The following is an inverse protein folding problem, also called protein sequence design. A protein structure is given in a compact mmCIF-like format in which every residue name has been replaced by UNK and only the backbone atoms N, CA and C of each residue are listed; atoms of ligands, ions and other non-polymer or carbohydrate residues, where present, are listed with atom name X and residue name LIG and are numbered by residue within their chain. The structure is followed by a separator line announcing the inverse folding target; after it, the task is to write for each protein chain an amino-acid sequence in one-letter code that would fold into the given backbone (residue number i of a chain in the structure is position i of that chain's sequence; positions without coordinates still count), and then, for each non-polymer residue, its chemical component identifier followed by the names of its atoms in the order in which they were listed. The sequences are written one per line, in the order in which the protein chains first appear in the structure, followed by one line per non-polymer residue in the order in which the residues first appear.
data_IF_652467953535
#
_entry.id   IF_652467953535
#
_cell.length_a   1.000
_cell.length_b   1.000
_cell.length_c   1.000
_cell.angle_alpha   90.00
_cell.angle_beta   90.00
_cell.angle_gamma   90.00
#
_symmetry.space_group_name_H-M   'P 1'
#
loop_
_entity.id
_entity.type
_entity.pdbx_description
1 polymer ?
#
# COMPACT_ATOMS: atom_id res chain seq x y z
N UNK A 1 -19.37 31.65 -59.00
CA UNK A 1 -21.04 32.65 -59.08
C UNK A 1 -21.97 32.37 -59.02
N UNK A 2 -22.79 33.72 -58.44
CA UNK A 2 -24.52 33.56 -58.85
C UNK A 2 -25.37 32.92 -57.64
N UNK A 3 -26.11 33.54 -56.99
CA UNK A 3 -27.61 32.95 -56.43
C UNK A 3 -28.45 32.93 -57.39
N UNK A 4 -29.62 32.94 -56.81
CA UNK A 4 -31.13 33.29 -57.46
C UNK A 4 -31.99 32.06 -56.94
N UNK A 5 -32.99 31.50 -55.78
CA UNK A 5 -34.07 32.52 -55.08
C UNK A 5 -35.72 31.45 -55.92
N UNK A 6 -36.19 31.25 -55.30
CA UNK A 6 -38.18 31.33 -55.00
C UNK A 6 -38.56 30.47 -54.76
N UNK A 7 -39.16 30.35 -53.44
CA UNK A 7 -40.62 30.81 -52.97
C UNK A 7 -41.77 30.07 -53.09
N UNK A 8 -42.77 29.89 -52.33
CA UNK A 8 -44.31 29.15 -51.58
C UNK A 8 -44.50 28.47 -51.19
N UNK A 9 -44.93 28.53 -49.81
CA UNK A 9 -46.03 29.03 -49.34
C UNK A 9 -47.71 27.67 -49.30
N UNK A 10 -48.56 27.83 -48.73
CA UNK A 10 -48.53 28.27 -47.53
C UNK A 10 -49.14 27.39 -46.68
N UNK A 11 -49.67 27.35 -45.16
CA UNK A 11 -49.96 26.42 -44.26
C UNK A 11 -50.50 26.99 -42.46
N UNK A 12 -50.96 27.45 -42.27
CA UNK A 12 -51.40 28.04 -40.99
C UNK A 12 -52.87 27.87 -40.47
N UNK A 13 -52.45 27.26 -39.25
CA UNK A 13 -54.05 26.98 -38.49
C UNK A 13 -53.59 26.96 -36.67
N UNK A 14 -54.24 27.61 -35.87
CA UNK A 14 -54.26 28.06 -34.76
C UNK A 14 -54.56 26.90 -33.33
N UNK A 15 -53.83 27.22 -32.23
CA UNK A 15 -54.63 27.61 -30.96
C UNK A 15 -54.29 25.68 -30.52
N UNK A 16 -54.03 25.89 -28.55
CA UNK A 16 -53.63 26.88 -27.92
C UNK A 16 -53.64 26.35 -26.62
N UNK A 17 -52.52 26.55 -25.50
CA UNK A 17 -52.49 26.62 -24.60
C UNK A 17 -52.48 24.83 -23.45
N UNK A 18 -51.82 24.03 -22.78
CA UNK A 18 -50.72 24.84 -21.48
C UNK A 18 -50.35 23.77 -20.85
N UNK A 19 -49.05 23.77 -20.27
CA UNK A 19 -48.17 22.94 -19.33
C UNK A 19 -48.62 21.69 -18.87
N UNK A 20 -47.47 20.38 -18.82
CA UNK A 20 -46.70 20.23 -17.87
C UNK A 20 -46.45 18.58 -17.72
N UNK A 21 -44.85 18.22 -17.70
CA UNK A 21 -44.17 16.88 -18.55
C UNK A 21 -44.44 15.56 -17.81
N UNK A 22 -43.88 14.73 -18.72
CA UNK A 22 -44.06 13.48 -18.42
C UNK A 22 -43.46 12.75 -19.74
N UNK A 23 -42.48 12.02 -19.08
CA UNK A 23 -41.32 10.83 -19.98
C UNK A 23 -41.65 10.81 -21.22
N UNK A 24 -40.08 10.00 -21.36
CA UNK A 24 -39.67 9.09 -22.17
C UNK A 24 -38.57 8.72 -22.57
N UNK A 25 -38.30 6.84 -22.01
CA UNK A 25 -37.43 5.89 -22.14
C UNK A 25 -37.18 5.40 -23.50
N UNK A 26 -36.08 5.71 -24.31
CA UNK A 26 -35.95 4.81 -25.53
C UNK A 26 -34.66 4.44 -25.00
N UNK A 27 -34.11 2.86 -25.32
CA UNK A 27 -32.25 2.43 -25.48
C UNK A 27 -32.15 2.43 -26.76
N UNK A 28 -30.92 3.09 -26.93
CA UNK A 28 -30.05 2.53 -28.16
C UNK A 28 -28.71 1.59 -28.03
N UNK A 29 -28.93 0.36 -28.52
CA UNK A 29 -27.85 -0.52 -28.20
C UNK A 29 -26.58 -0.71 -29.32
N UNK A 30 -25.93 -1.82 -28.15
CA UNK A 30 -24.44 -2.05 -28.35
C UNK A 30 -24.44 -3.04 -29.92
N UNK A 31 -24.25 -2.32 -31.22
CA UNK A 31 -23.14 -2.75 -32.62
C UNK A 31 -22.08 -2.00 -32.92
N UNK A 32 -21.13 -2.55 -32.57
CA UNK A 32 -19.31 -2.19 -33.37
C UNK A 32 -18.68 -2.70 -32.61
N UNK A 33 -18.80 -3.96 -32.14
CA UNK A 33 -16.83 -4.99 -31.33
C UNK A 33 -16.91 -6.21 -32.63
N UNK A 34 -15.75 -6.08 -32.96
CA UNK A 34 -15.39 -7.24 -33.55
C UNK A 34 -13.58 -7.20 -32.93
N UNK A 35 -12.55 -8.09 -32.61
CA UNK A 35 -11.57 -7.22 -31.45
C UNK A 35 -10.67 -6.99 -32.62
N UNK A 36 -9.61 -6.09 -32.28
CA UNK A 36 -8.37 -5.73 -32.52
C UNK A 36 -7.58 -5.62 -31.66
N UNK A 37 -6.31 -5.83 -31.84
CA UNK A 37 -4.77 -6.16 -30.68
C UNK A 37 -4.55 -5.40 -30.06
N UNK A 38 -4.19 -5.63 -28.68
CA UNK A 38 -2.80 -4.64 -28.56
C UNK A 38 -2.23 -3.23 -28.57
N UNK A 39 -2.76 -2.30 -28.28
CA UNK A 39 -1.46 -1.62 -28.42
C UNK A 39 -1.74 -0.30 -27.14
N UNK A 40 -0.49 0.13 -26.57
CA UNK A 40 -1.09 0.91 -25.96
C UNK A 40 -1.36 2.62 -25.17
N UNK A 41 -2.33 2.82 -24.38
CA UNK A 41 -2.69 4.05 -24.39
C UNK A 41 -2.87 4.79 -23.11
N UNK A 42 -2.57 5.74 -22.39
CA UNK A 42 -2.17 6.51 -21.86
C UNK A 42 -3.63 6.69 -21.10
N UNK A 43 -3.67 5.90 -19.71
CA UNK A 43 -5.14 6.31 -18.89
C UNK A 43 -4.68 7.53 -17.95
N UNK A 44 -5.16 8.63 -18.35
CA UNK A 44 -5.55 9.20 -17.27
C UNK A 44 -7.18 8.84 -16.74
N UNK A 45 -7.37 9.49 -16.05
CA UNK A 45 -8.30 9.18 -14.94
C UNK A 45 -9.85 9.95 -16.13
N UNK A 46 -10.52 8.90 -16.17
CA UNK A 46 -12.04 9.25 -16.84
C UNK A 46 -12.84 8.89 -15.63
N UNK A 47 -13.90 9.70 -15.67
CA UNK A 47 -15.24 9.90 -14.48
C UNK A 47 -15.86 9.00 -14.57
N UNK A 48 -16.17 7.95 -13.42
CA UNK A 48 -17.29 6.82 -13.45
C UNK A 48 -18.80 7.64 -13.63
N UNK A 49 -19.28 6.75 -14.62
CA UNK A 49 -21.13 7.05 -14.47
C UNK A 49 -21.60 5.92 -13.41
N UNK A 50 -22.75 6.47 -12.37
CA UNK A 50 -23.37 5.38 -11.19
C UNK A 50 -24.71 4.53 -12.06
N UNK A 51 -24.75 3.29 -11.85
CA UNK A 51 -25.84 2.86 -12.61
C UNK A 51 -27.05 2.67 -11.20
N UNK A 52 -28.14 2.93 -11.41
CA UNK A 52 -28.84 1.75 -10.36
C UNK A 52 -29.38 0.63 -9.64
N UNK A 53 -29.37 0.78 -8.08
CA UNK A 53 -29.79 -0.59 -7.67
C UNK A 53 -31.04 -1.34 -8.17
N UNK A 54 -30.28 -3.01 -8.62
CA UNK A 54 -31.24 -4.01 -8.45
C UNK A 54 -31.62 -4.71 -6.97
N UNK A 55 -32.47 -4.99 -6.56
CA UNK A 55 -33.19 -5.39 -5.06
C UNK A 55 -33.25 -7.20 -5.04
N UNK A 56 -32.84 -7.57 -4.34
CA UNK A 56 -33.02 -9.15 -4.34
C UNK A 56 -34.55 -9.27 -3.09
N UNK A 57 -35.27 -9.95 -3.36
CA UNK A 57 -36.50 -10.83 -2.47
C UNK A 57 -35.94 -11.41 -1.80
N UNK A 58 -36.91 -11.96 -0.59
CA UNK A 58 -36.88 -12.43 0.90
C UNK A 58 -36.66 -13.96 0.23
N UNK A 59 -36.46 -14.86 1.30
CA UNK A 59 -36.01 -16.00 1.84
C UNK A 59 -35.23 -16.42 1.61
N UNK A 60 -34.33 -18.01 2.36
CA UNK A 60 -34.82 -18.47 3.63
C UNK A 60 -34.35 -18.84 4.86
N UNK A 61 -34.98 -18.63 5.86
CA UNK A 61 -34.05 -18.94 7.21
C UNK A 61 -33.75 -20.57 6.72
N UNK A 62 -32.52 -21.21 8.06
CA UNK A 62 -32.19 -21.73 8.78
C UNK A 62 -30.82 -22.42 8.92
N UNK A 63 -30.44 -22.31 10.22
CA UNK A 63 -29.91 -23.26 11.12
C UNK A 63 -29.60 -22.50 12.36
N UNK A 64 -30.34 -22.65 13.85
CA UNK A 64 -29.50 -21.89 15.07
C UNK A 64 -28.81 -23.20 15.51
N UNK A 65 -28.14 -23.14 16.92
CA UNK A 65 -27.61 -23.72 17.93
C UNK A 65 -27.31 -25.35 17.43
N UNK A 66 -26.11 -25.52 17.98
CA UNK A 66 -25.04 -26.11 19.06
C UNK A 66 -24.40 -25.21 20.15
N UNK A 67 -24.57 -26.27 21.49
CA UNK A 67 -23.67 -25.82 22.30
C UNK A 67 -22.09 -25.61 22.54
N UNK A 68 -21.32 -24.80 23.02
CA UNK A 68 -20.27 -24.88 24.45
C UNK A 68 -19.43 -26.05 24.20
N UNK A 69 -18.16 -25.61 25.17
CA UNK A 69 -16.92 -26.87 25.39
C UNK A 69 -16.10 -27.43 24.54
N UNK A 70 -14.60 -26.47 24.31
CA UNK A 70 -13.57 -27.52 24.65
C UNK A 70 -12.76 -26.32 24.77
N UNK A 71 -11.89 -26.93 26.11
CA UNK A 71 -10.68 -26.64 26.90
C UNK A 71 -9.15 -26.33 26.32
N UNK A 72 -8.59 -25.33 26.73
CA UNK A 72 -7.57 -25.00 26.06
C UNK A 72 -6.56 -26.58 25.88
N UNK A 73 -5.66 -27.14 25.10
CA UNK A 73 -4.70 -27.83 24.59
C UNK A 73 -3.84 -27.15 23.89
N UNK A 74 -2.63 -26.44 24.48
CA UNK A 74 -1.61 -26.88 23.28
C UNK A 74 -0.19 -27.79 23.20
N UNK A 75 -0.26 -28.04 22.15
CA UNK A 75 0.30 -29.45 21.67
C UNK A 75 2.01 -29.20 21.96
N UNK A 76 2.83 -29.98 22.83
CA UNK A 76 4.12 -30.02 23.58
C UNK A 76 4.82 -30.51 22.20
N UNK A 77 5.54 -29.72 21.78
CA UNK A 77 6.69 -30.04 20.74
C UNK A 77 7.98 -30.52 21.20
N UNK A 78 7.89 -31.99 20.99
CA UNK A 78 8.25 -33.26 21.05
C UNK A 78 9.91 -33.67 20.18
N UNK A 79 10.79 -32.94 20.87
CA UNK A 79 12.69 -32.69 19.75
C UNK A 79 13.04 -33.86 20.01
N UNK A 80 13.51 -34.89 18.87
CA UNK A 80 14.21 -35.80 18.25
C UNK A 80 15.01 -35.32 17.29
N UNK A 81 16.11 -35.01 17.34
CA UNK A 81 17.23 -34.57 16.45
C UNK A 81 17.00 -35.69 15.10
N UNK A 82 17.74 -34.32 14.15
CA UNK A 82 18.18 -35.32 12.84
C UNK A 82 19.54 -34.34 12.77
N UNK A 83 21.16 -34.44 12.50
CA UNK A 83 22.06 -33.36 12.39
C UNK A 83 21.86 -33.00 10.59
N UNK A 84 21.32 -32.20 10.58
CA UNK A 84 21.93 -31.67 9.15
C UNK A 84 22.92 -30.66 9.48
N UNK A 85 24.04 -30.78 8.58
CA UNK A 85 25.24 -29.73 9.08
C UNK A 85 24.83 -28.41 9.22
N UNK A 86 25.02 -27.33 10.31
CA UNK A 86 24.65 -25.66 10.27
C UNK A 86 26.17 -25.64 9.36
N UNK A 87 25.47 -24.49 8.11
CA UNK A 87 26.83 -23.49 8.20
C UNK A 87 27.04 -22.65 9.33
N UNK A 88 28.26 -22.11 9.16
CA UNK A 88 28.98 -21.22 10.37
C UNK A 88 28.35 -19.99 10.68
N UNK A 89 27.43 -19.72 11.62
CA UNK A 89 26.53 -18.47 11.62
C UNK A 89 27.95 -17.81 12.18
N UNK A 90 28.11 -17.15 11.07
CA UNK A 90 29.27 -15.53 11.74
C UNK A 90 28.62 -14.42 12.26
N UNK A 91 28.55 -14.34 13.68
CA UNK A 91 27.77 -13.18 14.49
C UNK A 91 28.39 -11.76 13.61
N UNK A 92 28.69 -12.00 12.87
CA UNK A 92 28.43 -10.35 12.28
C UNK A 92 26.40 -9.43 12.66
N UNK A 93 26.61 -8.76 13.35
CA UNK A 93 25.68 -8.04 13.90
C UNK A 93 25.07 -7.62 12.82
N UNK A 94 23.25 -8.69 12.35
CA UNK A 94 22.98 -7.92 10.95
C UNK A 94 22.02 -6.45 11.20
N UNK A 95 22.90 -5.47 10.73
CA UNK A 95 22.84 -3.75 11.20
C UNK A 95 21.23 -3.68 10.75
N UNK A 96 20.52 -3.72 11.86
CA UNK A 96 19.06 -3.09 11.83
C UNK A 96 18.77 -1.64 11.44
N UNK A 97 20.07 -1.66 11.95
CA UNK A 97 20.34 0.29 12.06
C UNK A 97 20.99 0.97 11.37
N UNK A 98 20.96 0.04 10.03
CA UNK A 98 21.42 0.55 8.59
C UNK A 98 20.09 1.61 8.15
N UNK A 99 20.47 3.41 7.88
CA UNK A 99 19.86 3.66 7.40
C UNK A 99 19.78 3.92 5.75
N UNK A 100 18.75 3.29 4.89
CA UNK A 100 18.69 3.49 3.79
C UNK A 100 18.43 4.88 2.85
N UNK A 101 19.87 5.20 1.90
CA UNK A 101 20.13 6.20 1.11
C UNK A 101 20.43 6.22 0.09
N UNK A 102 19.35 6.67 -0.67
CA UNK A 102 19.93 6.70 -2.44
C UNK A 102 21.31 6.94 -2.93
N UNK A 103 22.52 5.80 -3.04
CA UNK A 103 23.67 6.24 -3.72
C UNK A 103 23.59 6.28 -5.35
N UNK A 104 23.90 7.46 -6.13
CA UNK A 104 23.81 7.97 -7.20
C UNK A 104 25.42 6.79 -8.01
N UNK A 105 24.61 6.10 -8.71
CA UNK A 105 25.31 4.89 -9.47
C UNK A 105 25.85 5.50 -10.93
N UNK A 106 24.81 6.19 -11.62
CA UNK A 106 25.55 7.04 -12.53
C UNK A 106 24.58 8.42 -12.82
N UNK A 107 24.68 9.20 -13.63
CA UNK A 107 23.76 10.60 -14.17
C UNK A 107 22.39 10.28 -14.28
N UNK A 108 21.75 9.09 -14.83
CA UNK A 108 20.18 8.91 -14.54
C UNK A 108 20.05 7.38 -14.00
N UNK A 109 20.90 7.18 -12.70
CA UNK A 109 20.65 5.95 -12.06
C UNK A 109 21.00 5.80 -10.38
N UNK A 110 19.88 5.54 -9.96
CA UNK A 110 20.00 5.82 -8.12
C UNK A 110 19.86 4.34 -7.50
N UNK A 111 20.57 4.11 -6.71
CA UNK A 111 20.44 2.92 -6.19
C UNK A 111 19.56 2.95 -4.29
N UNK A 112 18.48 2.63 -4.03
CA UNK A 112 18.59 2.55 -2.60
C UNK A 112 18.86 1.51 -1.88
N UNK A 113 18.85 0.52 -1.49
CA UNK A 113 19.60 -0.47 -1.39
C UNK A 113 19.88 -2.30 -2.05
N UNK A 114 20.79 -3.35 -1.53
CA UNK A 114 20.71 -4.28 -1.98
C UNK A 114 20.17 -5.13 -0.11
N UNK A 115 19.78 -6.47 -0.99
CA UNK A 115 19.28 -7.74 -0.37
C UNK A 115 19.34 -8.45 -0.60
N UNK A 116 20.45 -9.56 0.40
CA UNK A 116 20.02 -10.83 -0.26
C UNK A 116 19.08 -11.69 -0.05
N UNK A 117 18.24 -12.35 -1.08
CA UNK A 117 17.13 -12.75 -1.35
C UNK A 117 17.17 -14.47 -1.17
N UNK A 118 17.26 -15.31 -0.19
CA UNK A 118 17.17 -16.45 -0.01
C UNK A 118 16.10 -17.21 0.12
N UNK A 119 14.96 -16.52 -0.20
CA UNK A 119 13.53 -17.78 0.04
C UNK A 119 13.50 -18.52 -1.07
N UNK A 120 14.19 -18.29 -2.32
CA UNK A 120 14.29 -19.70 -3.36
C UNK A 120 15.67 -19.92 -3.95
N UNK A 121 16.20 -20.69 -3.99
CA UNK A 121 16.90 -21.17 -4.71
C UNK A 121 16.85 -21.40 -6.47
N UNK A 122 17.90 -20.70 -7.37
CA UNK A 122 19.08 -20.05 -6.84
C UNK A 122 19.05 -18.58 -5.95
N UNK A 123 19.47 -18.37 -4.86
CA UNK A 123 19.49 -17.33 -3.93
C UNK A 123 19.77 -16.42 -4.83
N UNK A 124 19.51 -14.89 -4.94
CA UNK A 124 19.46 -13.66 -5.25
C UNK A 124 19.75 -12.22 -4.96
N UNK A 125 20.23 -11.74 -5.11
CA UNK A 125 20.98 -10.01 -4.81
C UNK A 125 19.24 -9.30 -5.46
N UNK A 126 18.63 -8.67 -4.86
CA UNK A 126 17.66 -7.49 -4.91
C UNK A 126 18.30 -5.90 -4.90
N UNK A 127 18.28 -5.43 -6.17
CA UNK A 127 18.84 -4.36 -5.47
C UNK A 127 17.65 -3.07 -6.13
N UNK A 128 17.18 -2.56 -5.14
CA UNK A 128 16.13 -1.49 -4.94
C UNK A 128 17.01 -0.31 -5.85
N UNK A 129 16.15 0.04 -6.92
CA UNK A 129 16.74 1.21 -8.28
C UNK A 129 15.89 1.99 -8.73
N UNK A 130 16.02 3.10 -9.12
CA UNK A 130 15.52 3.94 -10.03
C UNK A 130 16.18 4.85 -11.04
N UNK A 131 16.24 4.16 -12.42
CA UNK A 131 16.56 4.89 -13.60
C UNK A 131 16.08 5.61 -14.63
N UNK A 132 16.38 6.27 -15.41
CA UNK A 132 15.95 6.21 -17.14
C UNK A 132 15.56 4.79 -17.28
N UNK A 133 14.64 5.11 -18.13
CA UNK A 133 13.70 3.54 -18.44
C UNK A 133 14.44 3.47 -19.66
N UNK A 134 14.73 4.02 -20.65
CA UNK A 134 15.48 4.10 -21.90
C UNK A 134 16.55 3.26 -21.64
N UNK A 135 17.31 3.30 -20.75
CA UNK A 135 18.62 2.98 -20.10
C UNK A 135 18.67 1.50 -19.61
N UNK A 136 17.52 1.10 -18.56
CA UNK A 136 17.32 -0.20 -18.34
C UNK A 136 16.95 -1.34 -19.08
N UNK A 137 17.37 -0.88 -21.03
CA UNK A 137 17.19 -1.72 -21.85
C UNK A 137 18.57 -2.15 -22.13
N UNK A 138 19.75 -1.61 -22.10
CA UNK A 138 20.86 -1.55 -22.12
C UNK A 138 21.82 -1.78 -22.00
N UNK A 139 21.95 -2.05 -20.47
CA UNK A 139 22.93 -3.20 -20.06
C UNK A 139 22.43 -3.58 -18.57
N UNK A 140 22.70 -4.94 -18.13
CA UNK A 140 21.83 -5.96 -17.48
C UNK A 140 22.90 -6.69 -16.80
N UNK A 141 24.09 -6.25 -16.55
CA UNK A 141 24.88 -6.62 -16.04
C UNK A 141 25.19 -6.63 -14.14
N UNK A 142 25.07 -6.98 -13.57
CA UNK A 142 25.45 -7.51 -11.96
C UNK A 142 26.93 -7.62 -12.12
N UNK A 143 28.15 -6.96 -11.03
CA UNK A 143 29.39 -7.46 -10.80
C UNK A 143 28.73 -7.46 -8.97
N UNK A 144 28.93 -8.68 -9.07
CA UNK A 144 28.61 -9.01 -6.94
C UNK A 144 30.00 -8.91 -6.58
N UNK A 145 30.03 -8.93 -5.56
CA UNK A 145 31.19 -8.44 -5.08
C UNK A 145 31.74 -9.36 -3.59
N UNK A 146 32.54 -10.65 -3.82
CA UNK A 146 31.98 -11.40 -3.19
C UNK A 146 33.12 -11.20 -1.38
N UNK A 147 33.11 -11.76 -0.81
CA UNK A 147 33.71 -11.77 0.69
C UNK A 147 35.20 -12.32 0.94
N UNK A 148 35.50 -13.34 -0.46
CA UNK A 148 37.21 -13.53 -0.58
C UNK A 148 37.74 -12.33 -1.58
N UNK A 149 37.16 -11.28 -1.91
CA UNK A 149 37.46 -10.35 -2.69
C UNK A 149 37.49 -11.23 -4.35
N UNK A 150 36.28 -11.87 -4.46
CA UNK A 150 36.50 -12.26 -5.99
C UNK A 150 35.23 -11.39 -6.49
N UNK A 151 35.18 -11.04 -7.81
CA UNK A 151 34.12 -10.33 -8.25
C UNK A 151 33.54 -11.39 -9.55
N UNK A 152 32.02 -11.71 -9.41
CA UNK A 152 31.36 -12.79 -10.20
C UNK A 152 30.89 -11.62 -10.97
N UNK A 153 30.57 -12.01 -12.51
CA UNK A 153 29.24 -10.96 -12.93
C UNK A 153 28.64 -11.64 -13.59
N UNK A 154 27.33 -11.44 -13.36
CA UNK A 154 25.95 -12.09 -13.75
C UNK A 154 24.49 -11.15 -14.58
N UNK A 155 24.34 -11.60 -15.38
CA UNK A 155 22.94 -10.93 -15.91
C UNK A 155 21.71 -10.87 -15.19
N UNK A 156 21.68 -9.67 -14.73
CA UNK A 156 20.21 -9.11 -13.95
C UNK A 156 18.91 -8.80 -14.93
N UNK A 157 18.22 -9.13 -13.78
CA UNK A 157 16.90 -8.95 -14.56
C UNK A 157 16.16 -7.37 -13.74
N UNK A 158 15.55 -6.59 -14.48
CA UNK A 158 14.91 -5.30 -14.05
C UNK A 158 13.39 -5.51 -14.00
N UNK A 159 12.72 -5.88 -12.85
CA UNK A 159 11.06 -5.84 -13.05
C UNK A 159 10.54 -4.15 -12.32
N UNK A 160 9.47 -3.79 -12.92
CA UNK A 160 8.97 -2.92 -12.58
C UNK A 160 7.90 -3.02 -11.63
N UNK A 161 8.50 -1.72 -10.49
CA UNK A 161 7.31 -1.58 -9.06
C UNK A 161 6.73 -0.55 -9.11
N UNK A 162 6.87 0.30 -10.12
CA UNK A 162 6.11 1.61 -10.34
C UNK A 162 5.97 2.30 -11.85
N UNK A 163 4.95 3.10 -11.67
CA UNK A 163 4.73 4.15 -13.30
C UNK A 163 5.42 4.62 -13.97
N UNK A 164 6.59 5.12 -13.12
CA UNK A 164 7.15 6.00 -13.64
C UNK A 164 7.01 7.30 -14.04
N UNK A 165 8.00 8.25 -13.41
CA UNK A 165 7.46 9.78 -13.93
C UNK A 165 8.18 10.86 -15.01
N UNK A 166 7.96 11.08 -15.50
CA UNK A 166 9.02 12.33 -16.26
C UNK A 166 9.32 13.86 -15.53
N UNK A 167 10.74 13.82 -15.00
CA UNK A 167 11.39 14.70 -14.72
C UNK A 167 12.49 15.19 -15.58
N UNK A 168 12.40 16.19 -15.83
CA UNK A 168 12.93 17.45 -16.60
C UNK A 168 13.62 16.56 -17.99
N UNK A 169 12.56 16.22 -18.77
CA UNK A 169 12.66 15.19 -20.14
C UNK A 169 13.24 13.77 -20.06
N UNK A 170 13.80 13.39 -18.82
CA UNK A 170 14.55 12.01 -18.19
C UNK A 170 12.97 11.47 -17.73
N UNK A 171 12.61 10.06 -18.10
CA UNK A 171 11.71 9.24 -17.69
C UNK A 171 12.34 8.27 -16.72
N UNK A 172 11.91 8.93 -15.36
CA UNK A 172 12.57 7.89 -14.80
C UNK A 172 11.48 6.75 -14.15
N UNK A 173 12.23 5.72 -13.81
CA UNK A 173 11.20 4.15 -13.25
C UNK A 173 11.78 3.76 -12.56
N UNK A 174 10.78 3.37 -11.58
CA UNK A 174 11.07 2.09 -10.52
C UNK A 174 11.51 0.76 -10.98
N UNK A 175 12.43 -0.25 -10.21
CA UNK A 175 12.76 -1.29 -10.23
C UNK A 175 12.93 -2.41 -9.43
N UNK A 176 13.11 -3.54 -9.36
CA UNK A 176 13.80 -4.19 -8.59
C UNK A 176 14.89 -5.23 -9.64
N UNK A 177 16.22 -4.28 -9.58
CA UNK A 177 17.31 -5.44 -10.35
C UNK A 177 18.02 -6.62 -9.28
N UNK A 178 17.15 -7.78 -9.88
CA UNK A 178 17.43 -9.06 -9.66
C UNK A 178 18.58 -10.05 -10.08
N UNK A 179 19.87 -10.16 -9.28
CA UNK A 179 20.98 -10.42 -9.74
C UNK A 179 20.94 -11.50 -9.24
N UNK A 180 21.07 -13.10 -9.72
CA UNK A 180 21.09 -14.48 -9.33
C UNK A 180 23.10 -14.63 -8.63
N UNK A 181 22.84 -15.45 -7.86
CA UNK A 181 24.10 -15.98 -6.92
C UNK A 181 24.55 -16.90 -7.32
N UNK A 182 25.28 -17.57 -8.04
CA UNK A 182 25.77 -18.81 -8.53
C UNK A 182 25.44 -19.66 -6.89
N UNK A 183 25.63 -20.92 -7.26
CA UNK A 183 25.92 -21.86 -6.03
C UNK A 183 27.43 -22.15 -5.46
N UNK A 184 27.88 -22.18 -4.45
CA UNK A 184 29.33 -22.81 -3.87
C UNK A 184 30.32 -21.48 -3.83
N UNK A 185 29.68 -20.47 -4.10
CA UNK A 185 30.71 -18.95 -3.76
C UNK A 185 30.71 -18.58 -2.71
N UNK A 186 31.35 -17.57 -2.36
CA UNK A 186 31.29 -16.54 -0.78
C UNK A 186 30.47 -16.10 -0.83
N UNK A 187 29.79 -15.59 0.19
CA UNK A 187 28.67 -14.41 0.78
C UNK A 187 28.85 -13.01 -0.47
N UNK A 188 28.13 -12.94 -0.99
CA UNK A 188 28.27 -11.49 -1.81
C UNK A 188 28.26 -10.11 -0.28
N UNK A 189 29.16 -9.52 -0.86
CA UNK A 189 29.43 -8.01 0.39
C UNK A 189 28.68 -6.49 -0.28
N UNK A 190 28.59 -6.50 -1.96
CA UNK A 190 28.58 -5.66 -2.55
C UNK A 190 27.68 -5.99 -3.77
N UNK A 191 27.13 -5.14 -4.74
CA UNK A 191 26.74 -5.42 -5.68
C UNK A 191 27.01 -4.13 -6.91
N UNK A 192 27.48 -3.98 -7.85
CA UNK A 192 27.63 -3.09 -8.57
C UNK A 192 26.71 -3.18 -10.26
N UNK A 193 26.27 -2.13 -10.98
CA UNK A 193 25.83 -2.06 -12.02
C UNK A 193 27.29 -1.96 -13.03
N UNK A 194 27.35 -3.06 -13.22
CA UNK A 194 28.42 -2.96 -14.20
C UNK A 194 29.90 -3.01 -13.57
N UNK A 195 31.18 -3.12 -14.53
CA UNK A 195 32.58 -3.17 -13.55
C UNK A 195 32.79 -1.52 -12.80
N UNK A 196 32.53 -0.80 -13.07
CA UNK A 196 33.31 0.65 -12.97
C UNK A 196 31.96 1.57 -12.03
N UNK A 197 31.02 0.86 -11.78
CA UNK A 197 29.80 1.53 -10.70
C UNK A 197 30.30 1.45 -9.48
N UNK A 198 29.68 2.27 -8.33
CA UNK A 198 29.71 2.42 -7.07
C UNK A 198 29.31 1.42 -6.45
N UNK A 199 29.67 0.94 -5.72
CA UNK A 199 29.22 -0.44 -4.61
C UNK A 199 27.93 0.05 -3.60
N UNK A 200 27.18 -1.01 -3.98
CA UNK A 200 25.89 -0.79 -3.44
C UNK A 200 26.14 -2.33 -1.88
N UNK A 201 26.20 -1.68 -1.06
CA UNK A 201 26.08 -2.91 0.34
C UNK A 201 25.04 -3.75 0.42
N UNK A 202 25.65 -5.41 0.22
CA UNK A 202 24.21 -6.19 0.20
C UNK A 202 23.83 -6.29 1.78
N UNK A 203 22.31 -6.33 2.18
CA UNK A 203 22.01 -6.21 3.78
C UNK A 203 21.29 -8.16 3.48
N UNK A 204 21.59 -8.12 4.64
CA UNK A 204 21.26 -9.64 4.72
C UNK A 204 20.22 -10.08 5.84
N UNK A 205 19.20 -9.90 5.31
CA UNK A 205 18.17 -10.08 6.25
C UNK A 205 18.19 -10.94 7.27
N UNK A 206 17.61 -10.74 8.95
CA UNK A 206 17.52 -11.79 9.94
C UNK A 206 16.81 -12.80 9.92
N UNK A 207 17.08 -14.04 9.76
CA UNK A 207 16.66 -15.29 9.86
C UNK A 207 16.22 -15.73 10.94
N UNK A 208 15.68 -14.88 11.93
CA UNK A 208 14.92 -15.34 13.15
C UNK A 208 13.25 -15.15 12.69
N UNK A 209 12.68 -16.60 11.83
CA UNK A 209 11.73 -16.43 11.69
C UNK A 209 10.24 -16.48 12.24
N UNK A 210 9.58 -15.62 11.96
CA UNK A 210 8.65 -15.18 12.67
C UNK A 210 8.51 -14.75 14.05
N UNK A 211 9.40 -14.17 14.08
CA UNK A 211 9.67 -13.44 15.41
C UNK A 211 8.23 -12.10 15.86
N UNK A 212 7.58 -11.48 14.92
CA UNK A 212 6.49 -10.77 14.92
C UNK A 212 5.54 -11.35 14.37
N UNK A 213 4.21 -11.10 14.70
CA UNK A 213 3.46 -11.46 13.98
C UNK A 213 2.46 -10.89 12.48
N UNK A 214 1.96 -9.72 12.61
CA UNK A 214 1.63 -8.56 11.81
C UNK A 214 2.55 -7.04 11.82
N UNK A 215 2.91 -7.21 10.66
CA UNK A 215 3.77 -5.83 10.44
C UNK A 215 3.14 -5.00 9.48
N UNK A 216 3.53 -3.33 9.69
CA UNK A 216 3.26 -2.23 8.97
C UNK A 216 4.13 -1.91 8.35
N UNK A 217 3.92 -1.85 6.93
CA UNK A 217 5.07 -1.14 6.31
C UNK A 217 3.88 0.03 5.79
N UNK A 218 4.29 1.37 6.10
CA UNK A 218 3.76 2.75 5.42
C UNK A 218 4.40 3.43 4.78
N UNK A 219 3.88 3.99 3.39
CA UNK A 219 4.52 4.43 2.24
C UNK A 219 5.42 5.64 2.94
N UNK A 220 6.01 6.28 2.32
CA UNK A 220 7.12 7.41 2.49
C UNK A 220 6.27 8.71 3.05
N UNK A 221 6.41 9.15 4.43
CA UNK A 221 5.51 9.84 4.68
C UNK A 221 6.53 11.56 4.22
N UNK A 222 5.40 12.63 4.01
CA UNK A 222 5.98 13.73 3.58
C UNK A 222 5.58 14.78 4.22
N UNK A 223 5.88 16.23 4.95
CA UNK A 223 4.82 17.17 5.18
C UNK A 223 5.47 16.54 6.65
N UNK A 224 4.57 17.16 7.38
CA UNK A 224 4.31 17.23 8.85
C UNK A 224 3.08 16.59 8.96
N UNK A 225 2.72 15.56 9.20
CA UNK A 225 1.31 14.60 9.63
C UNK A 225 0.63 15.20 10.90
N UNK A 226 -0.60 15.35 10.97
CA UNK A 226 -1.46 15.67 11.67
C UNK A 226 -0.83 14.92 13.33
N UNK A 227 -0.10 15.42 14.36
CA UNK A 227 0.40 15.04 15.73
C UNK A 227 -0.78 13.81 16.14
N UNK A 228 -1.94 14.43 16.23
CA UNK A 228 -2.59 13.48 16.88
C UNK A 228 -3.70 12.64 16.29
N UNK A 229 -3.85 12.66 14.68
CA UNK A 229 -4.08 11.50 14.03
C UNK A 229 -3.01 10.59 13.60
N UNK A 230 -1.90 10.79 14.22
CA UNK A 230 -1.11 9.72 14.64
C UNK A 230 -0.64 9.33 15.65
N UNK A 231 -1.06 9.77 16.63
CA UNK A 231 -1.49 9.48 17.84
C UNK A 231 -2.70 8.26 18.17
N UNK A 232 -3.93 8.44 17.34
CA UNK A 232 -4.80 7.38 17.43
C UNK A 232 -4.47 6.75 15.94
N UNK A 233 -4.20 6.89 15.01
CA UNK A 233 -3.82 5.72 14.43
C UNK A 233 -2.61 4.46 14.81
N UNK A 234 -1.99 5.23 15.29
CA UNK A 234 -0.80 4.36 15.93
C UNK A 234 -1.03 3.43 17.39
N UNK A 235 -1.77 3.82 18.05
CA UNK A 235 -2.99 3.60 19.39
C UNK A 235 -4.10 2.21 18.58
N UNK A 236 -4.43 2.91 17.34
CA UNK A 236 -5.36 1.44 16.96
C UNK A 236 -4.91 0.55 15.78
N UNK A 237 -3.32 0.62 15.36
CA UNK A 237 -2.93 -0.03 14.96
C UNK A 237 -2.57 -1.32 15.91
N UNK A 238 -2.17 -0.63 17.23
CA UNK A 238 -1.50 -1.57 18.30
C UNK A 238 -3.06 -2.54 18.71
N UNK A 239 -4.39 -1.74 18.98
CA UNK A 239 -5.51 -2.36 19.27
C UNK A 239 -5.96 -3.85 18.29
N UNK A 240 -5.81 -3.42 16.71
CA UNK A 240 -5.52 -4.57 15.69
C UNK A 240 -4.75 -5.54 15.70
N UNK A 241 -4.05 -5.55 16.69
CA UNK A 241 -2.86 -6.73 17.11
C UNK A 241 -1.48 -6.53 16.16
N UNK A 242 -1.45 -5.14 15.35
CA UNK A 242 -0.04 -4.90 15.14
C UNK A 242 1.28 -5.01 15.97
N UNK A 243 2.02 -5.75 15.62
CA UNK A 243 3.59 -6.12 16.37
C UNK A 243 4.45 -4.81 16.27
N UNK A 244 4.70 -4.54 15.45
CA UNK A 244 5.48 -3.64 15.00
C UNK A 244 5.58 -2.58 13.50
N UNK A 245 5.60 -1.27 13.90
CA UNK A 245 4.85 -0.13 12.42
C UNK A 245 6.45 0.34 12.08
N UNK A 246 6.47 -0.02 10.53
CA UNK A 246 7.54 0.54 9.96
C UNK A 246 7.29 2.02 9.52
N UNK A 247 7.87 3.23 9.69
CA UNK A 247 7.23 4.76 9.05
C UNK A 247 8.93 5.49 8.21
N UNK A 248 9.01 5.84 7.02
CA UNK A 248 10.08 6.07 6.23
C UNK A 248 9.71 7.81 5.79
N UNK A 249 10.41 8.17 6.90
CA UNK A 249 10.14 9.51 7.20
C UNK A 249 11.33 10.63 5.64
N UNK A 250 10.71 11.38 5.14
CA UNK A 250 11.22 12.01 4.39
C UNK A 250 11.41 13.55 4.34
N UNK A 251 10.54 13.94 4.82
CA UNK A 251 10.32 15.56 5.42
C UNK A 251 9.79 15.81 6.95
N UNK A 252 9.57 15.16 8.22
CA UNK A 252 8.93 15.50 9.02
C UNK A 252 9.62 16.44 9.60
N UNK A 253 9.81 18.08 10.10
CA UNK A 253 10.60 18.42 10.98
C UNK A 253 11.30 18.31 12.48
N UNK A 254 12.33 18.43 12.46
CA UNK A 254 12.98 17.81 13.90
C UNK A 254 12.64 18.92 14.59
N UNK A 255 12.03 18.13 15.93
CA UNK A 255 11.66 19.11 16.91
C UNK A 255 9.92 19.31 16.54
N UNK A 256 9.47 18.85 15.55
CA UNK A 256 7.65 18.99 15.99
C UNK A 256 6.86 18.25 16.37
N UNK A 257 6.03 18.40 16.56
CA UNK A 257 5.01 17.24 17.22
C UNK A 257 5.13 16.25 16.91
N UNK A 258 4.75 16.07 15.75
CA UNK A 258 4.66 14.91 14.90
C UNK A 258 6.30 13.82 14.96
N UNK A 259 7.34 14.97 15.11
CA UNK A 259 8.48 13.90 15.23
C UNK A 259 8.70 13.18 16.83
N UNK A 260 8.11 14.61 17.83
CA UNK A 260 8.11 14.00 19.66
C UNK A 260 6.65 12.89 19.83
N UNK A 261 5.97 12.72 18.95
CA UNK A 261 5.24 11.29 18.85
C UNK A 261 6.25 10.37 18.48
N UNK A 262 6.31 10.39 17.18
CA UNK A 262 7.39 9.00 16.56
C UNK A 262 8.30 9.15 17.53
N UNK A 263 8.98 9.38 18.18
CA UNK A 263 10.26 9.24 19.44
C UNK A 263 9.25 8.78 20.51
N UNK A 264 8.36 8.71 20.93
CA UNK A 264 7.57 8.26 21.87
C UNK A 264 7.78 6.62 21.41
N UNK A 265 6.58 6.43 20.66
CA UNK A 265 6.89 4.75 19.73
C UNK A 265 7.46 4.14 20.00
N UNK A 266 8.53 5.23 19.07
CA UNK A 266 10.09 4.37 18.88
C UNK A 266 10.55 3.39 20.14
N UNK A 267 10.68 4.65 21.40
CA UNK A 267 10.79 4.40 22.18
C UNK A 267 10.56 3.22 23.18
N UNK A 268 9.39 3.07 22.83
CA UNK A 268 8.46 1.44 23.19
C UNK A 268 8.54 0.53 22.60
N UNK A 269 9.84 0.48 21.22
CA UNK A 269 9.61 -0.95 20.08
C UNK A 269 8.69 -0.85 19.01
N UNK A 270 7.73 -0.34 19.34
CA UNK A 270 6.41 -0.41 18.75
C UNK A 270 6.47 -0.19 17.52
N UNK A 271 7.42 1.15 17.60
CA UNK A 271 7.84 1.88 15.81
C UNK A 271 9.36 1.65 15.32
N UNK A 272 9.50 1.41 14.03
CA UNK A 272 11.20 1.55 13.94
C UNK A 272 11.06 3.06 12.71
N UNK A 273 11.42 4.40 12.76
CA UNK A 273 11.76 5.37 11.87
C UNK A 273 13.19 4.77 11.04
N UNK A 274 13.12 5.30 9.42
CA UNK A 274 13.68 5.38 8.85
C UNK A 274 13.79 7.24 8.47
N UNK A 275 15.25 6.95 8.41
CA UNK A 275 15.15 8.37 7.72
C UNK A 275 15.12 8.10 5.94
N UNK A 276 14.38 9.03 4.98
CA UNK A 276 14.74 8.64 3.61
C UNK A 276 14.57 9.96 2.65
N UNK A 277 15.31 10.42 2.93
CA UNK A 277 15.55 12.06 1.79
C UNK A 277 15.31 11.07 0.29
N UNK A 278 14.59 11.91 -0.70
CA UNK A 278 14.34 11.51 -2.16
C UNK A 278 15.72 12.21 -2.84
N UNK A 279 15.88 11.07 -4.33
CA UNK A 279 17.20 11.27 -4.94
C UNK A 279 17.44 12.26 -5.84
N UNK A 280 15.99 12.94 -6.29
CA UNK A 280 15.36 14.63 -6.88
C UNK A 280 15.26 15.15 -5.89
N UNK A 281 15.87 15.96 -5.60
CA UNK A 281 16.21 17.19 -4.29
C UNK A 281 15.62 18.70 -5.74
N UNK A 282 14.95 18.31 -6.67
CA UNK A 282 14.83 19.48 -8.01
C UNK A 282 13.33 20.10 -7.68
N UNK A 283 13.47 21.48 -7.64
CA UNK A 283 11.92 22.32 -6.96
C UNK A 283 10.66 22.19 -8.26
N UNK A 284 11.32 21.59 -9.71
CA UNK A 284 9.87 20.45 -10.17
C UNK A 284 10.10 19.44 -9.68
N UNK A 285 8.21 19.79 -9.09
CA UNK A 285 7.57 19.12 -8.63
C UNK A 285 8.14 18.31 -7.48
N UNK A 286 7.85 18.44 -6.24
CA UNK A 286 8.24 18.24 -4.98
C UNK A 286 7.43 16.98 -5.02
N UNK A 287 5.98 16.53 -6.08
CA UNK A 287 5.37 15.20 -5.79
C UNK A 287 6.34 13.82 -6.84
N UNK A 288 6.81 14.80 -8.12
CA UNK A 288 7.50 13.52 -8.72
C UNK A 288 8.22 13.02 -8.00
N UNK A 289 9.48 13.38 -7.09
CA UNK A 289 10.33 13.08 -6.52
C UNK A 289 10.19 12.26 -5.61
N UNK A 290 9.00 12.39 -4.99
CA UNK A 290 8.29 11.65 -3.61
C UNK A 290 7.36 10.60 -4.16
N UNK A 291 6.81 10.36 -5.54
CA UNK A 291 5.95 9.34 -6.35
C UNK A 291 6.82 8.42 -6.27
N UNK A 292 8.03 8.63 -6.72
CA UNK A 292 8.96 7.46 -7.51
C UNK A 292 10.04 6.98 -6.01
N UNK A 293 9.84 7.51 -5.01
CA UNK A 293 9.79 6.74 -3.76
C UNK A 293 9.17 5.78 -2.86
N UNK A 294 7.90 6.22 -3.06
CA UNK A 294 6.98 5.13 -2.70
C UNK A 294 7.08 3.74 -2.50
N UNK A 295 7.34 2.94 -3.69
CA UNK A 295 7.41 1.97 -4.16
C UNK A 295 8.90 1.28 -3.79
N UNK A 296 10.12 2.24 -3.72
CA UNK A 296 11.33 1.88 -3.17
C UNK A 296 11.01 1.86 -1.21
N UNK A 297 10.43 2.27 -0.71
CA UNK A 297 10.40 2.54 0.37
C UNK A 297 9.82 1.29 1.18
N UNK A 298 8.69 1.33 0.38
CA UNK A 298 8.24 0.14 0.43
C UNK A 298 8.69 -1.61 0.46
N UNK A 299 9.04 -1.86 -0.52
CA UNK A 299 10.03 -2.89 -0.99
C UNK A 299 11.21 -3.27 -0.09
N UNK A 300 11.86 -1.76 0.48
CA UNK A 300 13.18 -1.83 1.54
C UNK A 300 12.58 -2.25 2.61
N UNK A 301 10.92 -2.18 3.39
CA UNK A 301 10.65 -2.45 4.65
C UNK A 301 10.34 -3.83 4.46
N UNK A 302 9.66 -3.99 3.40
CA UNK A 302 9.59 -5.55 2.90
C UNK A 302 10.51 -6.53 3.20
N UNK A 303 11.90 -6.42 2.33
CA UNK A 303 12.98 -6.84 2.23
C UNK A 303 13.79 -6.82 3.80
N UNK A 304 13.84 -6.39 4.57
CA UNK A 304 14.29 -6.28 5.61
C UNK A 304 13.80 -6.87 6.94
N UNK A 305 12.49 -7.33 6.78
CA UNK A 305 11.50 -8.07 7.30
C UNK A 305 10.90 -8.54 7.18
N UNK A 306 10.95 -9.74 6.01
CA UNK A 306 10.50 -10.83 4.95
C UNK A 306 10.35 -12.03 5.63
N UNK A 307 11.45 -12.60 6.76
CA UNK A 307 11.32 -13.54 7.72
C UNK A 307 11.14 -13.15 9.17
N UNK A 308 11.00 -12.02 9.43
CA UNK A 308 10.92 -11.50 10.54
C UNK A 308 9.22 -11.06 11.12
N UNK A 309 8.61 -10.77 10.17
CA UNK A 309 7.19 -10.58 9.84
C UNK A 309 6.56 -11.74 9.22
N UNK A 310 5.80 -12.40 9.83
CA UNK A 310 4.14 -13.95 9.35
C UNK A 310 3.61 -13.17 8.44
N UNK A 311 3.32 -11.68 8.81
CA UNK A 311 2.54 -10.89 7.66
C UNK A 311 2.88 -9.32 7.74
N UNK A 312 2.90 -8.64 6.71
CA UNK A 312 2.76 -7.58 6.23
C UNK A 312 2.12 -6.71 5.63
N UNK A 313 1.54 -5.77 6.05
CA UNK A 313 0.42 -5.04 6.00
C UNK A 313 0.55 -3.57 5.10
N UNK A 314 0.20 -3.50 4.03
CA UNK A 314 0.85 -2.08 3.30
C UNK A 314 -0.82 -1.08 3.38
N UNK A 315 -0.33 0.39 4.21
CA UNK A 315 -1.50 0.87 4.19
C UNK A 315 -0.29 2.57 4.83
N UNK A 316 -1.44 3.74 4.08
CA UNK A 316 -1.19 5.07 4.48
C UNK A 316 -1.62 5.09 5.83
N UNK A 317 -1.21 6.90 6.44
CA UNK A 317 -1.66 7.16 7.53
C UNK A 317 -2.70 7.39 8.02
N UNK A 318 -3.73 7.88 6.95
CA UNK A 318 -5.20 8.33 6.66
C UNK A 318 -5.74 6.76 6.75
N UNK A 319 -5.31 5.47 6.84
CA UNK A 319 -6.04 4.47 6.08
C UNK A 319 -5.78 3.30 7.41
N UNK A 320 -6.69 2.32 7.58
CA UNK A 320 -6.68 1.16 8.93
C UNK A 320 -7.85 0.58 8.19
N UNK A 321 -7.37 -1.01 8.44
CA UNK A 321 -8.01 -2.21 7.87
C UNK A 321 -8.64 -2.52 9.23
N UNK A 322 -9.89 -2.54 8.99
CA UNK A 322 -11.10 -2.92 10.16
C UNK A 322 -11.50 -3.72 9.77
N UNK A 323 -11.71 -5.15 11.11
CA UNK A 323 -12.40 -6.80 10.74
C UNK A 323 -13.68 -6.17 11.56
N UNK A 324 -14.69 -6.38 10.62
CA UNK A 324 -16.08 -6.47 11.14
C UNK A 324 -16.68 -7.58 12.23
N UNK A 325 -15.89 -8.72 11.84
CA UNK A 325 -16.54 -10.31 12.41
C UNK A 325 -15.48 -10.58 13.38
N UNK A 326 -14.40 -9.69 13.70
CA UNK A 326 -13.20 -9.93 14.49
C UNK A 326 -12.89 -9.35 15.44
N UNK A 327 -12.02 -9.49 16.53
CA UNK A 327 -11.42 -8.42 17.64
C UNK A 327 -10.73 -7.62 17.26
N UNK A 328 -9.67 -8.57 16.02
CA UNK A 328 -8.67 -7.28 15.24
C UNK A 328 -8.01 -8.45 14.45
N UNK A 329 -6.79 -7.76 13.54
CA UNK A 329 -6.70 -8.68 12.66
C UNK A 329 -5.54 -9.98 12.00
N UNK A 330 -5.29 -10.18 13.85
CA UNK A 330 -4.82 -11.54 13.61
C UNK A 330 -5.92 -12.65 13.61
N UNK A 331 -6.58 -12.40 14.88
CA UNK A 331 -7.71 -13.52 14.75
C UNK A 331 -8.32 -13.92 13.20
N UNK A 332 -8.96 -12.53 12.71
CA UNK A 332 -9.52 -12.86 11.26
C UNK A 332 -8.13 -13.08 10.32
N UNK A 333 -6.99 -12.98 10.53
CA UNK A 333 -6.50 -13.88 9.18
C UNK A 333 -5.79 -15.22 9.76
N UNK A 334 -5.97 -15.68 10.94
CA UNK A 334 -6.03 -16.89 10.91
C UNK A 334 -7.43 -17.97 10.68
N UNK A 335 -8.24 -16.95 11.08
CA UNK A 335 -9.92 -17.50 10.42
C UNK A 335 -9.78 -17.65 8.80
N UNK A 336 -9.24 -16.57 8.03
CA UNK A 336 -8.76 -16.95 6.93
C UNK A 336 -7.74 -18.02 6.14
N UNK A 337 -7.08 -18.21 6.82
CA UNK A 337 -6.35 -19.55 6.71
C UNK A 337 -6.77 -20.57 6.85
N UNK A 338 -7.85 -20.69 7.45
CA UNK A 338 -8.08 -21.99 7.86
C UNK A 338 -9.00 -22.58 6.73
N UNK A 339 -9.22 -21.69 5.60
CA UNK A 339 -10.25 -22.15 4.54
C UNK A 339 -9.63 -21.76 3.05
N UNK A 340 -8.35 -21.07 3.27
CA UNK A 340 -7.84 -21.05 2.15
C UNK A 340 -6.34 -20.04 2.12
N UNK A 341 -5.21 -21.08 2.09
CA UNK A 341 -3.77 -20.78 1.84
C UNK A 341 -3.91 -20.33 0.75
N UNK A 342 -4.08 -18.19 1.36
CA UNK A 342 -3.84 -16.83 -0.36
C UNK A 342 -2.34 -16.41 0.70
N UNK A 343 -1.75 -16.15 -0.67
CA UNK A 343 -0.16 -15.04 -0.80
C UNK A 343 -0.68 -13.57 -0.08
N UNK A 344 -2.20 -13.64 -0.32
CA UNK A 344 -2.21 -11.80 -0.34
C UNK A 344 -3.67 -11.78 0.07
N UNK A 345 -4.12 -10.97 1.01
CA UNK A 345 -5.65 -10.48 1.37
C UNK A 345 -5.89 -9.18 0.91
N UNK A 346 -6.69 -8.97 0.00
CA UNK A 346 -7.14 -7.85 -0.77
C UNK A 346 -8.53 -7.12 0.18
N UNK A 347 -8.19 -5.42 0.62
CA UNK A 347 -9.34 -4.86 1.79
C UNK A 347 -9.48 -4.37 0.79
N UNK A 348 -11.18 -3.77 0.45
CA UNK A 348 -12.19 -2.72 -0.49
C UNK A 348 -12.01 -1.83 0.40
N UNK A 349 -11.65 -0.24 -0.28
CA UNK A 349 -11.48 0.77 0.75
C UNK A 349 -13.24 1.16 0.95
N UNK A 350 -13.43 1.82 2.03
CA UNK A 350 -14.59 2.45 2.61
C UNK A 350 -14.41 4.09 2.68
N UNK A 351 -14.78 5.09 2.02
CA UNK A 351 -14.21 6.42 2.38
C UNK A 351 -15.04 7.02 3.26
N UNK A 352 -14.33 7.51 3.96
CA UNK A 352 -14.53 8.92 5.61
C UNK A 352 -14.08 10.18 4.95
N UNK A 353 -15.12 10.70 4.66
CA UNK A 353 -14.52 12.57 4.02
C UNK A 353 -14.26 13.31 5.90
N UNK A 354 -13.30 13.82 6.10
CA UNK A 354 -13.43 14.86 6.98
C UNK A 354 -14.17 16.10 7.02
N UNK A 355 -14.88 16.39 8.07
CA UNK A 355 -16.11 17.70 7.73
C UNK A 355 -15.28 18.56 8.40
N UNK A 356 -14.80 19.37 7.15
CA UNK A 356 -13.82 20.98 7.79
C UNK A 356 -14.64 21.99 8.51
N UNK A 357 -16.18 21.71 8.87
CA UNK A 357 -17.09 22.58 9.28
C UNK A 357 -16.63 22.40 11.16
N UNK A 358 -16.58 21.45 11.54
CA UNK A 358 -16.58 20.60 12.97
C UNK A 358 -15.28 21.23 13.29
N UNK A 359 -15.21 22.32 14.18
CA UNK A 359 -15.10 23.41 14.85
C UNK A 359 -14.43 22.33 16.01
N UNK A 360 -15.04 21.64 16.51
CA UNK A 360 -14.74 21.05 17.58
C UNK A 360 -14.15 20.01 17.50
N UNK A 361 -12.72 19.85 18.66
CA UNK A 361 -11.54 19.15 18.19
C UNK A 361 -12.10 17.62 19.00
N UNK A 362 -12.03 16.59 18.11
CA UNK A 362 -12.49 15.22 18.15
C UNK A 362 -11.72 14.57 19.45
N UNK A 363 -11.85 13.94 20.20
CA UNK A 363 -10.63 13.34 20.75
C UNK A 363 -10.18 12.06 19.98
N UNK A 364 -11.34 11.62 18.97
CA UNK A 364 -10.94 10.92 17.49
C UNK A 364 -11.43 11.08 16.51
N UNK A 365 -10.94 11.23 15.55
CA UNK A 365 -11.59 11.13 14.00
C UNK A 365 -12.23 10.09 13.78
N UNK A 366 -11.71 8.38 13.53
CA UNK A 366 -12.24 7.76 13.36
C UNK A 366 -13.48 7.37 13.94
N UNK A 367 -13.88 7.91 15.47
CA UNK A 367 -15.23 8.14 15.82
C UNK A 367 -15.87 8.72 15.73
N UNK A 368 -15.59 10.01 15.49
CA UNK A 368 -16.38 10.67 14.90
C UNK A 368 -17.15 10.87 13.63
N UNK A 369 -16.06 10.56 12.41
CA UNK A 369 -16.43 10.14 11.34
C UNK A 369 -17.23 8.90 11.31
N UNK A 370 -18.22 8.89 11.05
CA UNK A 370 -19.16 7.36 11.34
C UNK A 370 -19.95 7.41 9.63
N UNK A 371 -19.50 8.21 9.28
CA UNK A 371 -20.32 8.78 7.77
C UNK A 371 -19.52 7.65 6.82
N UNK A 372 -19.98 7.21 5.63
CA UNK A 372 -19.35 6.57 4.31
C UNK A 372 -19.60 6.64 3.12
N UNK A 373 -19.23 7.13 2.72
CA UNK A 373 -19.17 6.36 0.76
C UNK A 373 -19.61 4.60 1.23
N UNK A 374 -19.99 4.28 -0.52
CA UNK A 374 -20.37 3.09 -0.74
C UNK A 374 -18.95 2.23 -0.93
N UNK A 375 -18.71 1.00 -1.15
CA UNK A 375 -17.57 0.18 -0.93
C UNK A 375 -17.23 0.26 -2.55
N UNK A 376 -15.95 0.52 -2.35
CA UNK A 376 -14.92 0.70 -3.83
C UNK A 376 -15.61 -0.75 -4.45
N UNK A 377 -14.91 -0.72 -5.57
CA UNK A 377 -15.19 -2.06 -6.42
C UNK A 377 -13.64 -3.23 -6.71
N UNK A 378 -14.12 -4.68 -6.03
CA UNK A 378 -13.10 -4.99 -6.32
C UNK A 378 -11.85 -4.98 -6.71
N UNK A 379 -10.65 -5.23 -6.21
CA UNK A 379 -9.12 -4.63 -6.65
C UNK A 379 -8.70 -3.11 -6.65
N UNK A 380 -10.16 -2.10 -6.91
CA UNK A 380 -9.51 -0.96 -7.25
C UNK A 380 -9.03 0.11 -6.17
N UNK A 381 -7.84 0.22 -6.15
CA UNK A 381 -6.93 1.10 -4.98
C UNK A 381 -7.00 0.16 -3.73
N UNK A 382 -6.74 -1.44 -3.74
CA UNK A 382 -7.43 -1.92 -2.64
C UNK A 382 -6.25 -1.19 -1.48
N UNK A 383 -5.87 -1.75 -0.11
CA UNK A 383 -4.76 -1.76 0.70
C UNK A 383 -4.92 -3.40 1.33
N UNK A 384 -3.49 -4.06 1.43
CA UNK A 384 -3.12 -5.12 1.45
C UNK A 384 -2.59 -6.24 2.61
N UNK A 385 -2.89 -7.19 3.09
CA UNK A 385 -2.40 -8.41 4.06
C UNK A 385 -1.28 -9.24 3.15
N UNK A 386 -0.01 -9.63 3.60
CA UNK A 386 0.58 -10.51 2.24
C UNK A 386 1.32 -11.57 3.43
N UNK A 387 1.77 -12.44 2.58
CA UNK A 387 2.80 -12.86 3.22
C UNK A 387 3.63 -12.86 2.79
N UNK A 388 5.25 -12.79 3.38
CA UNK A 388 6.33 -11.30 2.62
C UNK A 388 7.58 -12.68 2.22
N UNK A 389 7.30 -14.11 2.22
CA UNK A 389 7.82 -14.90 1.89
C UNK A 389 7.72 -15.43 0.61
N UNK A 390 6.59 -15.02 -0.09
CA UNK A 390 5.95 -15.01 -1.32
C UNK A 390 5.97 -14.24 -2.57
N UNK A 391 5.74 -12.77 -1.43
CA UNK A 391 5.90 -11.53 -2.32
C UNK A 391 7.35 -11.30 -2.57
N UNK A 392 7.54 -10.73 -4.29
CA UNK A 392 9.15 -10.30 -4.50
C UNK A 392 9.21 -8.25 -4.76
N UNK A 393 7.67 -8.08 -5.31
CA UNK A 393 7.80 -7.15 -5.48
C UNK A 393 6.23 -6.30 -5.15
N UNK A 394 6.50 -5.71 -4.12
CA UNK A 394 5.51 -4.35 -3.37
C UNK A 394 5.25 -3.39 -3.98
N UNK A 395 3.74 -2.95 -3.86
CA UNK A 395 2.98 -2.06 -4.67
C UNK A 395 2.42 -1.08 -3.51
N UNK A 396 1.83 -0.01 -3.15
CA UNK A 396 1.47 0.34 -2.50
C UNK A 396 -0.29 0.24 -1.98
N UNK A 397 -0.88 -0.77 -2.95
CA UNK A 397 -2.28 -0.99 -2.99
C UNK A 397 -1.82 -3.09 -2.55
N UNK A 398 -1.37 -3.75 -3.15
CA UNK A 398 -0.42 -5.16 -2.59
C UNK A 398 0.75 -5.24 -3.16
N UNK A 399 1.10 -6.84 -3.02
CA UNK A 399 2.11 -7.94 -3.77
C UNK A 399 1.58 -7.39 -5.61
N UNK A 400 3.03 -6.88 -6.03
CA UNK A 400 2.58 -6.69 -7.45
C UNK A 400 3.47 -7.89 -8.12
N UNK A 401 3.74 -8.51 -7.79
CA UNK A 401 4.83 -9.98 -8.29
C UNK A 401 5.24 -10.62 -7.29
N UNK A 402 5.25 -11.99 -7.09
CA UNK A 402 5.54 -13.08 -6.67
C UNK A 402 5.71 -14.53 -7.13
N UNK A 403 6.50 -15.26 -6.10
CA UNK A 403 6.49 -16.70 -6.42
C UNK A 403 5.42 -17.47 -6.02
N UNK A 404 4.68 -18.38 -7.01
CA UNK A 404 3.65 -19.61 -6.27
C UNK A 404 2.58 -19.03 -5.94
N UNK A 405 2.16 -17.17 -6.63
CA UNK A 405 1.17 -16.52 -6.45
C UNK A 405 -0.52 -17.62 -6.21
N UNK A 406 -0.63 -17.98 -5.13
CA UNK A 406 -1.94 -18.29 -5.24
C UNK A 406 -2.82 -17.35 -6.22
N UNK A 407 -3.90 -17.25 -6.23
CA UNK A 407 -5.50 -16.58 -6.76
C UNK A 407 -5.39 -15.37 -5.38
N UNK A 408 -5.21 -14.06 -5.37
CA UNK A 408 -5.25 -13.10 -4.23
C UNK A 408 -6.47 -13.24 -3.95
N UNK A 409 -7.12 -12.86 -2.49
CA UNK A 409 -8.15 -13.28 -2.12
C UNK A 409 -8.74 -11.92 -1.96
N UNK A 410 -10.14 -11.51 -2.67
CA UNK A 410 -10.46 -9.83 -2.54
C UNK A 410 -11.53 -10.47 -1.50
N UNK A 411 -11.09 -9.65 0.03
CA UNK A 411 -11.62 -10.26 1.65
C UNK A 411 -13.21 -9.15 0.95
N UNK A 412 -14.10 -10.75 0.94
CA UNK A 412 -15.70 -9.77 1.39
C UNK A 412 -15.91 -8.26 2.33
N UNK A 413 -15.97 -7.22 2.05
CA UNK A 413 -16.15 -6.16 2.88
C UNK A 413 -17.31 -6.43 4.29
N UNK A 414 -18.03 -7.93 4.18
CA UNK A 414 -18.75 -8.00 5.37
C UNK A 414 -18.30 -8.49 6.34
N UNK A 415 -16.76 -9.30 5.65
CA UNK A 415 -15.65 -9.48 7.41
C UNK A 415 -14.81 -8.07 7.50
N UNK A 416 -13.92 -7.17 6.42
CA UNK A 416 -13.56 -6.60 6.88
C UNK A 416 -13.36 -5.48 5.28
N UNK A 417 -13.03 -4.17 5.91
CA UNK A 417 -13.11 -3.11 4.74
C UNK A 417 -11.28 -2.01 5.00
N UNK A 418 -11.04 -1.52 3.77
CA UNK A 418 -9.85 -0.68 4.35
C UNK A 418 -11.08 0.62 4.45
N UNK A 419 -10.65 1.33 5.38
CA UNK A 419 -11.41 2.72 5.68
C UNK A 419 -10.80 3.59 5.65
N UNK A 420 -10.62 4.42 4.93
CA UNK A 420 -9.63 5.97 4.52
C UNK A 420 -10.44 6.97 4.69
N UNK A 421 -9.76 7.79 5.96
CA UNK A 421 -10.18 9.14 6.93
C UNK A 421 -9.51 9.92 5.91
N UNK A 422 -9.93 10.80 4.90
CA UNK A 422 -9.05 11.74 4.06
C UNK A 422 -10.49 13.04 3.43
N UNK A 423 -9.23 14.80 3.49
CA UNK A 423 -10.16 15.12 2.59
C UNK A 423 -10.68 15.11 1.39
N UNK A 424 -12.02 15.63 1.26
CA UNK A 424 -12.45 15.37 -0.33
C UNK A 424 -11.46 16.05 -0.89
N UNK A 425 -11.32 15.88 -2.12
CA UNK A 425 -10.49 16.83 -2.97
C UNK A 425 -11.17 16.75 -4.74
N UNK A 426 -12.38 16.01 -4.44
CA UNK A 426 -13.07 15.41 -6.01
C UNK A 426 -13.47 17.05 -6.79
N UNK A 427 -13.93 18.30 -6.04
CA UNK A 427 -13.97 19.38 -6.50
C UNK A 427 -12.47 19.66 -7.30
N UNK A 428 -11.87 19.86 -6.79
CA UNK A 428 -10.35 20.34 -7.45
C UNK A 428 -9.83 19.43 -8.39
N UNK A 429 -9.97 18.16 -8.23
CA UNK A 429 -9.56 17.26 -9.19
C UNK A 429 -10.30 17.34 -10.22
N UNK A 430 -11.35 17.16 -10.51
CA UNK A 430 -12.42 16.66 -11.23
C UNK A 430 -12.74 18.52 -12.50
N UNK A 431 -12.53 19.75 -11.32
CA UNK A 431 -12.43 21.11 -11.77
C UNK A 431 -13.84 21.12 -11.95
N UNK A 432 -14.69 20.69 -11.03
CA UNK A 432 -16.17 20.88 -10.65
C UNK A 432 -16.81 20.82 -9.53
N UNK A 433 -17.48 22.50 -8.82
CA UNK A 433 -17.34 22.04 -7.47
C UNK A 433 -18.69 21.66 -7.36
N UNK A 434 -18.93 21.31 -5.88
CA UNK A 434 -20.20 20.21 -5.29
C UNK A 434 -19.72 19.11 -5.92
N UNK A 435 -18.86 18.36 -6.15
CA UNK A 435 -18.71 16.85 -6.22
C UNK A 435 -18.65 16.37 -4.53
N UNK A 436 -17.98 17.19 -3.67
CA UNK A 436 -17.46 16.89 -2.47
C UNK A 436 -19.08 17.17 -1.41
N UNK A 437 -19.88 17.91 -1.67
CA UNK A 437 -21.20 17.92 -1.18
C UNK A 437 -21.83 16.84 -1.99
N UNK A 438 -21.94 16.72 -2.99
CA UNK A 438 -23.22 15.77 -3.59
C UNK A 438 -22.62 14.23 -2.78
N UNK A 439 -21.43 13.79 -2.97
CA UNK A 439 -20.41 12.64 -2.46
C UNK A 439 -21.33 12.65 -0.71
N UNK A 440 -20.72 13.81 0.08
CA UNK A 440 -21.57 13.71 1.43
C UNK A 440 -22.79 13.47 1.73
N UNK A 441 -23.84 13.95 0.89
CA UNK A 441 -25.85 13.03 0.84
C UNK A 441 -25.20 11.86 0.56
N UNK A 442 -24.52 11.06 -0.50
CA UNK A 442 -24.61 10.07 -0.69
C UNK A 442 -24.03 9.16 0.31
N UNK A 443 -23.41 9.46 1.52
CA UNK A 443 -22.75 8.30 2.64
C UNK A 443 -24.17 8.08 3.40
N UNK A 444 -23.83 7.23 4.32
CA UNK A 444 -24.52 6.52 5.45
C UNK A 444 -23.62 5.91 6.54
N UNK A 445 -24.43 6.01 7.37
CA UNK A 445 -23.39 5.37 8.52
C UNK A 445 -22.91 4.25 8.87
N UNK A 446 -22.12 4.46 9.51
CA UNK A 446 -21.12 3.12 9.61
C UNK A 446 -20.26 2.80 11.17
N UNK A 447 -21.46 2.59 12.00
CA UNK A 447 -20.61 2.24 13.68
C UNK A 447 -20.17 1.27 13.97
N UNK A 448 -19.27 1.10 13.09
CA UNK A 448 -18.22 -0.60 12.99
C UNK A 448 -17.29 0.32 13.99
N UNK A 449 -16.50 1.24 13.73
CA UNK A 449 -15.44 2.16 15.16
C UNK A 449 -16.30 2.33 16.26
N UNK A 450 -17.10 1.95 16.51
CA UNK A 450 -17.56 2.44 18.03
C UNK A 450 -17.39 1.13 18.74
N UNK A 451 -16.93 -0.08 18.11
CA UNK A 451 -16.77 -1.10 19.44
C UNK A 451 -15.36 -0.58 19.63
N UNK A 452 -14.44 -0.03 19.08
CA UNK A 452 -13.19 0.22 19.42
C UNK A 452 -13.18 1.25 20.77
N UNK A 453 -14.10 2.04 20.79
CA UNK A 453 -14.22 3.44 21.80
C UNK A 453 -13.89 3.09 23.20
N UNK A 454 -14.19 2.24 23.66
CA UNK A 454 -13.53 2.27 24.87
C UNK A 454 -11.97 1.25 25.42
N UNK A 455 -11.47 0.90 23.92
CA UNK A 455 -10.12 0.90 24.12
C UNK A 455 -9.39 1.69 23.24
N UNK A 456 -9.74 2.53 22.70
CA UNK A 456 -9.03 3.49 21.29
C UNK A 456 -8.83 4.87 22.23
N UNK A 457 -10.29 5.41 23.25
CA UNK A 457 -10.25 6.77 23.89
C UNK A 457 -9.15 6.65 25.06
N UNK A 458 -8.87 5.56 25.75
CA UNK A 458 -8.46 5.28 27.15
C UNK A 458 -6.87 5.46 26.47
N UNK A 459 -6.26 4.69 25.39
CA UNK A 459 -5.33 4.87 24.90
C UNK A 459 -4.52 6.12 24.37
N UNK A 460 -5.33 6.82 23.77
CA UNK A 460 -4.76 7.76 23.07
C UNK A 460 -4.97 9.07 24.35
N UNK A 461 -6.32 8.97 25.32
CA UNK A 461 -5.66 10.00 26.57
C UNK A 461 -4.55 9.86 27.43
N UNK A 462 -4.05 8.29 27.77
CA UNK A 462 -2.71 7.99 28.03
C UNK A 462 -1.70 8.34 27.26
N UNK A 463 -1.27 7.85 26.01
CA UNK A 463 -0.44 8.45 24.97
C UNK A 463 -0.23 9.96 24.95
N UNK A 464 -1.59 10.94 24.75
CA UNK A 464 -1.06 12.30 24.89
C UNK A 464 -1.06 13.10 26.04
N UNK A 465 -1.12 11.88 27.30
CA UNK A 465 -0.66 12.25 28.71
C UNK A 465 1.06 12.27 28.59
N UNK A 466 1.84 11.04 28.27
CA UNK A 466 2.56 10.84 28.29
C UNK A 466 3.51 10.92 27.34
N UNK A 467 3.35 11.60 26.20
CA UNK A 467 4.19 12.49 25.20
C UNK A 467 4.08 13.91 25.42
N UNK A 468 3.09 14.21 26.12
CA UNK A 468 3.33 16.06 26.10
C UNK A 468 2.70 16.40 27.49
N UNK A 469 2.65 15.70 28.31
CA UNK A 469 2.02 16.51 29.76
C UNK A 469 3.52 15.63 31.05
N UNK A 470 4.67 15.44 30.76
CA UNK A 470 5.70 14.89 31.29
C UNK A 470 6.62 16.43 31.79
N UNK A 471 5.94 17.42 32.50
CA UNK A 471 6.58 18.13 33.21
C UNK A 471 5.79 18.59 34.75
#
# INVERSE_FOLDING_TARGET
MLRIISIASVGFKHKLLVFSGALAVIVLSYRLLRPMRQQGLIHHSHPVVFAPKATPSEQMQNQTTFFQNSTTILPEINSRGKNESRLPVTDSPVNHRSQPTWKPISRYTYAYSAFYDDRKTPHSIRVIIVLDEELSVRDKRCAIHLSDEMTIFVRGQFDPIGFGVRVNNTRYKEFILTCPVPQGVSPPVSVSLGSAAPRVEVVFPTTLHHELGLCTCVSVTFQEPDWQRMVEWLEMQRILGVSQVFIYNNSIPAGSKAATVLAYYQRQGFLVLKHSEPFLRTDVTKEGGVLLHMSPVINDCMYRNMHRCQYIMVIDLDEVIVPRQHNDLISMLVQLSLHEHKTQHNFRNVYYFLNSSSNEPAESVFLRENFRLETSPPLMSVKSIINPLTCTHMHNHRCWSGWDMQPELDVAPEIATNNHYKACHFDGLLRRPGICSWLAEQGFPDDTMQRFAGRLLPAICRAKKDIFQTT
#
